data_IF_183832663107
#
_entry.id   IF_183832663107
#
_cell.length_a   1.000
_cell.length_b   1.000
_cell.length_c   1.000
_cell.angle_alpha   90.00
_cell.angle_beta   90.00
_cell.angle_gamma   90.00
#
_symmetry.space_group_name_H-M   'P 1'
#
loop_
_entity.id
_entity.type
_entity.pdbx_description
1 polymer ?
#
# COMPACT_ATOMS: atom_id res chain seq x y z
N UNK A 1 4.17 1.14 -17.90
CA UNK A 1 3.76 1.41 -19.49
C UNK A 1 2.82 -0.28 -19.33
N UNK A 2 1.93 -0.37 -19.66
CA UNK A 2 0.63 -0.94 -20.00
C UNK A 2 0.85 -1.16 -20.91
N UNK A 3 1.56 -2.61 -21.45
CA UNK A 3 1.73 -3.44 -22.39
C UNK A 3 0.45 -4.08 -23.34
N UNK A 4 0.00 -3.36 -23.72
CA UNK A 4 -1.09 -4.31 -24.87
C UNK A 4 -1.40 -5.43 -25.30
N UNK A 5 0.18 -5.77 -25.90
CA UNK A 5 0.34 -6.93 -26.72
C UNK A 5 0.24 -7.99 -25.19
N UNK A 6 0.93 -8.24 -23.95
CA UNK A 6 0.79 -8.88 -22.96
C UNK A 6 -0.88 -9.31 -22.10
N UNK A 7 -1.63 -8.23 -22.02
CA UNK A 7 -2.93 -7.97 -22.33
C UNK A 7 -3.75 -9.09 -22.87
N UNK A 8 -3.51 -8.76 -24.48
CA UNK A 8 -3.93 -9.91 -25.24
C UNK A 8 -4.06 -11.70 -25.27
N UNK A 9 -2.64 -11.74 -25.12
CA UNK A 9 -1.85 -13.08 -24.75
C UNK A 9 -2.63 -13.49 -23.47
N UNK A 10 -2.72 -12.82 -22.65
CA UNK A 10 -3.83 -13.28 -21.22
C UNK A 10 -5.19 -13.77 -21.34
N UNK A 11 -5.71 -12.35 -22.72
CA UNK A 11 -7.28 -12.64 -22.99
C UNK A 11 -7.66 -14.10 -23.50
N UNK A 12 -6.51 -14.63 -24.58
CA UNK A 12 -5.99 -15.78 -25.32
C UNK A 12 -5.97 -17.05 -24.73
N UNK A 13 -4.86 -16.66 -23.72
CA UNK A 13 -4.63 -17.61 -22.65
C UNK A 13 -5.31 -18.67 -21.60
N UNK A 14 -6.53 -17.41 -21.23
CA UNK A 14 -7.29 -18.09 -20.54
C UNK A 14 -8.40 -17.99 -20.56
N UNK A 15 -9.25 -19.22 -21.03
CA UNK A 15 -10.63 -19.39 -21.64
C UNK A 15 -11.77 -19.22 -20.71
N UNK A 16 -11.14 -18.92 -19.27
CA UNK A 16 -12.09 -18.76 -18.01
C UNK A 16 -11.66 -17.84 -16.48
N UNK A 17 -12.14 -16.42 -16.86
CA UNK A 17 -12.06 -15.98 -16.18
C UNK A 17 -12.09 -16.17 -14.62
N UNK A 18 -11.33 -16.99 -14.00
CA UNK A 18 -11.57 -17.42 -12.70
C UNK A 18 -11.44 -19.08 -11.83
N UNK A 19 -10.91 -19.86 -12.90
CA UNK A 19 -10.68 -21.07 -12.29
C UNK A 19 -8.92 -21.54 -12.77
N UNK A 20 -8.31 -21.83 -11.55
CA UNK A 20 -7.45 -22.96 -11.24
C UNK A 20 -6.40 -22.57 -10.11
N UNK A 21 -5.90 -23.60 -9.15
CA UNK A 21 -5.92 -24.83 -8.94
C UNK A 21 -5.97 -25.62 -8.31
N UNK A 22 -6.90 -26.87 -8.07
CA UNK A 22 -6.67 -27.75 -7.08
C UNK A 22 -5.22 -28.68 -7.06
N UNK A 23 -4.71 -28.75 -5.96
CA UNK A 23 -3.41 -29.42 -5.77
C UNK A 23 -2.40 -29.31 -6.20
N UNK A 24 -1.59 -28.19 -6.14
CA UNK A 24 -0.03 -28.26 -5.16
C UNK A 24 -0.23 -26.86 -4.38
N UNK A 25 0.24 -27.11 -2.98
CA UNK A 25 0.68 -26.33 -1.91
C UNK A 25 0.53 -24.61 -2.02
N UNK A 26 -1.11 -24.36 -1.93
CA UNK A 26 -1.39 -22.75 -2.62
C UNK A 26 -0.54 -22.05 -1.45
N UNK A 27 0.57 -21.70 -1.55
CA UNK A 27 0.80 -20.78 -0.25
C UNK A 27 -0.76 -19.66 -0.58
N UNK A 28 -0.84 -19.06 0.76
CA UNK A 28 -1.84 -18.04 0.56
C UNK A 28 -1.19 -17.12 -0.02
N UNK A 29 -1.82 -16.84 -1.36
CA UNK A 29 -1.86 -15.52 -2.14
C UNK A 29 -2.61 -14.67 -0.64
N UNK A 30 -2.03 -13.76 -0.30
CA UNK A 30 -2.40 -12.38 0.97
C UNK A 30 -3.68 -11.87 -0.01
N UNK A 31 -4.78 -12.06 -0.05
CA UNK A 31 -6.23 -11.37 -1.10
C UNK A 31 -6.21 -10.02 -1.04
N UNK A 32 -5.64 -9.08 -0.64
CA UNK A 32 -5.37 -7.82 -0.59
C UNK A 32 -4.14 -7.01 -0.84
N UNK A 33 -4.13 -5.99 -1.27
CA UNK A 33 -3.64 -5.10 -1.53
C UNK A 33 -1.77 -4.49 -0.34
N UNK A 34 -1.14 -4.61 -0.97
CA UNK A 34 0.15 -4.03 -0.14
C UNK A 34 -0.30 -2.14 -0.15
N UNK A 35 -0.27 -1.67 1.02
CA UNK A 35 -0.58 -0.46 1.04
C UNK A 35 0.63 0.54 1.99
N UNK A 36 1.11 1.50 1.23
CA UNK A 36 2.29 2.60 1.57
C UNK A 36 1.89 3.29 1.86
N UNK A 37 1.73 3.54 3.13
CA UNK A 37 0.82 5.12 4.08
C UNK A 37 2.00 5.96 4.47
N UNK A 38 1.84 7.36 4.03
CA UNK A 38 2.28 8.18 4.90
C UNK A 38 1.52 8.85 5.83
N UNK A 39 2.49 8.25 7.46
CA UNK A 39 1.49 8.33 8.34
C UNK A 39 1.27 9.74 8.88
N UNK A 40 3.32 10.61 9.09
CA UNK A 40 3.36 11.42 9.25
C UNK A 40 3.89 12.62 8.39
N UNK A 41 4.30 13.42 8.20
CA UNK A 41 4.87 14.63 7.31
C UNK A 41 6.62 15.09 8.29
N UNK A 42 6.03 15.30 8.90
CA UNK A 42 7.55 15.32 9.86
C UNK A 42 8.22 14.51 9.96
N UNK A 43 9.33 15.05 9.55
CA UNK A 43 11.11 14.15 9.83
C UNK A 43 12.29 15.18 10.61
N UNK A 44 13.14 14.34 11.06
CA UNK A 44 14.57 14.61 11.65
C UNK A 44 14.97 15.50 10.78
N UNK A 45 14.95 14.95 9.36
CA UNK A 45 15.61 15.28 8.46
C UNK A 45 15.21 16.55 7.19
N UNK A 46 16.26 16.76 6.09
CA UNK A 46 15.59 17.41 5.26
C UNK A 46 16.59 17.33 4.19
N UNK A 47 16.31 15.98 3.61
CA UNK A 47 16.96 15.57 2.09
C UNK A 47 16.68 16.16 0.99
N UNK A 48 17.66 15.90 0.25
CA UNK A 48 17.65 16.81 -1.28
C UNK A 48 17.04 15.80 -2.30
N UNK A 49 16.26 14.40 -1.82
CA UNK A 49 15.58 13.63 -2.87
C UNK A 49 14.12 13.24 -2.02
N UNK A 50 13.86 14.11 -0.99
CA UNK A 50 12.51 13.88 -0.25
C UNK A 50 11.21 14.83 -1.60
N UNK A 51 10.20 13.29 -1.54
CA UNK A 51 9.15 13.42 -2.30
C UNK A 51 8.16 14.38 -1.74
N UNK A 52 8.13 14.39 -0.24
CA UNK A 52 7.18 15.02 0.63
C UNK A 52 7.68 16.35 1.27
N UNK A 53 9.09 16.58 1.30
CA UNK A 53 9.24 17.70 1.38
C UNK A 53 9.22 18.08 2.81
N UNK A 54 9.71 17.14 3.54
CA UNK A 54 9.14 16.67 4.85
C UNK A 54 10.60 17.71 5.82
N UNK A 55 10.28 18.06 7.27
CA UNK A 55 11.22 19.04 7.82
C UNK A 55 10.89 19.04 9.09
N UNK A 56 11.42 19.44 10.22
CA UNK A 56 11.26 19.11 11.89
C UNK A 56 10.35 20.33 12.00
N UNK A 57 8.92 19.92 11.80
CA UNK A 57 7.83 20.90 11.83
C UNK A 57 6.75 20.68 12.07
N UNK A 58 5.68 21.13 12.83
CA UNK A 58 4.34 20.69 12.42
C UNK A 58 3.80 21.12 11.28
N UNK A 59 3.25 20.13 10.64
CA UNK A 59 2.29 20.18 9.47
C UNK A 59 0.79 19.99 9.42
N UNK A 60 -0.14 21.16 9.32
CA UNK A 60 -1.37 21.29 9.53
C UNK A 60 -2.08 20.03 9.12
N UNK A 61 -3.42 19.85 9.43
CA UNK A 61 -3.75 18.86 8.65
C UNK A 61 -3.37 17.26 8.83
N UNK A 62 -2.41 17.08 9.94
CA UNK A 62 -2.39 15.53 10.33
C UNK A 62 -3.36 15.09 11.22
N UNK A 63 -3.53 13.39 10.67
CA UNK A 63 -4.40 12.85 11.68
C UNK A 63 -4.59 12.71 12.66
N UNK A 64 -5.03 12.81 14.10
CA UNK A 64 -5.53 12.63 15.45
C UNK A 64 -4.77 11.18 15.67
N UNK A 65 -4.40 10.34 16.74
CA UNK A 65 -4.25 9.08 16.82
C UNK A 65 -5.07 8.75 16.71
N UNK A 66 -6.55 8.65 17.18
CA UNK A 66 -7.81 8.17 17.59
C UNK A 66 -8.68 8.28 15.64
N UNK A 67 -8.58 9.37 14.79
CA UNK A 67 -8.25 8.85 13.01
C UNK A 67 -7.32 8.02 12.44
N UNK A 68 -6.06 7.77 13.48
CA UNK A 68 -5.15 7.01 12.79
C UNK A 68 -5.38 5.45 12.92
N UNK A 69 -6.13 5.42 14.42
CA UNK A 69 -6.98 3.76 14.66
C UNK A 69 -8.26 3.56 13.51
N UNK A 70 -8.99 4.54 13.33
CA UNK A 70 -10.21 4.39 12.37
C UNK A 70 -9.60 3.80 11.04
N UNK A 71 -8.32 4.68 10.52
CA UNK A 71 -7.52 3.97 9.20
C UNK A 71 -7.55 2.41 9.44
N UNK A 72 -6.57 2.75 10.28
CA UNK A 72 -6.10 1.29 10.36
C UNK A 72 -7.10 -0.35 10.62
N UNK A 73 -8.41 -0.04 11.66
CA UNK A 73 -9.67 -0.38 11.18
C UNK A 73 -10.18 -0.86 10.07
N UNK A 74 -10.29 0.89 9.00
CA UNK A 74 -10.80 0.64 7.57
C UNK A 74 -10.30 -0.86 6.42
N UNK A 75 -8.38 -0.45 7.20
CA UNK A 75 -7.58 -1.26 5.96
C UNK A 75 -7.63 -2.58 6.28
N UNK A 76 -7.78 -3.08 7.81
CA UNK A 76 -7.82 -4.10 8.22
C UNK A 76 -9.09 -4.88 7.79
N UNK A 77 -10.52 -3.90 7.43
CA UNK A 77 -11.87 -4.76 6.90
C UNK A 77 -11.75 -5.20 5.55
N UNK A 78 -10.70 -3.84 5.30
CA UNK A 78 -10.76 -4.25 3.55
C UNK A 78 -9.45 -5.54 2.69
N UNK A 79 -9.17 -6.32 4.10
CA UNK A 79 -8.49 -7.23 3.91
C UNK A 79 -6.52 -6.65 3.32
N UNK A 80 -6.15 -5.61 4.02
CA UNK A 80 -4.71 -5.33 3.30
C UNK A 80 -3.51 -5.96 4.57
N UNK A 81 -3.30 -7.41 3.95
CA UNK A 81 -2.15 -8.03 4.37
C UNK A 81 -1.00 -7.26 5.13
N UNK A 82 -0.50 -6.68 4.50
CA UNK A 82 0.63 -5.71 4.28
C UNK A 82 0.85 -4.22 4.30
N UNK A 83 0.85 -3.39 5.85
CA UNK A 83 1.05 -2.37 5.85
C UNK A 83 2.44 -1.50 6.11
N UNK A 84 3.03 -0.37 5.15
CA UNK A 84 3.96 0.00 5.21
C UNK A 84 4.07 1.40 5.50
N UNK A 85 4.46 1.84 6.94
CA UNK A 85 4.30 3.22 7.46
C UNK A 85 5.31 3.97 6.73
N UNK A 86 5.47 5.25 6.61
CA UNK A 86 6.49 5.66 5.65
C UNK A 86 6.22 7.89 5.87
N UNK A 87 5.87 8.37 4.86
CA UNK A 87 6.31 9.81 4.86
C UNK A 87 7.55 10.46 5.31
N UNK A 88 7.49 10.86 6.60
CA UNK A 88 8.43 11.62 7.08
C UNK A 88 9.38 10.76 7.84
N UNK A 89 9.11 11.01 9.05
CA UNK A 89 10.02 9.77 10.17
C UNK A 89 9.04 9.15 10.75
N UNK A 90 8.42 7.93 10.45
CA UNK A 90 7.41 7.75 11.10
C UNK A 90 7.71 7.55 13.10
N UNK A 91 9.10 7.44 13.34
CA UNK A 91 8.91 7.18 14.69
C UNK A 91 9.06 8.53 16.01
N UNK A 92 8.94 9.83 14.62
CA UNK A 92 8.73 10.79 15.46
C UNK A 92 7.06 11.40 15.91
#
# INVERSE_FOLDING_TARGET
MFRLSQYMHRLKADPQPGRQSNNTTVRPSPGGPVVIWNLVRRCNLTCKHCYATSADKDFPGELSTTDVYGVMADLKTFGVPVLILSGGEPLM
#
